data_IF_146758859252
#
_entry.id   IF_146758859252
#
_cell.length_a   1.000
_cell.length_b   1.000
_cell.length_c   1.000
_cell.angle_alpha   90.00
_cell.angle_beta   90.00
_cell.angle_gamma   90.00
#
_symmetry.space_group_name_H-M   'P 1'
#
loop_
_entity.id
_entity.type
_entity.pdbx_description
1 polymer ?
#
# COMPACT_ATOMS: atom_id res chain seq x y z
N UNK A 1 -1.90 -6.37 -21.19
CA UNK A 1 -2.86 -7.20 -20.18
C UNK A 1 -2.04 -7.74 -19.16
N UNK A 2 -1.53 -8.64 -19.25
CA UNK A 2 -0.79 -9.65 -18.72
C UNK A 2 0.29 -8.86 -17.52
N UNK A 3 1.28 -7.48 -17.69
CA UNK A 3 1.91 -6.39 -17.16
C UNK A 3 1.39 -6.20 -15.89
N UNK A 4 -0.17 -5.76 -16.63
CA UNK A 4 -1.02 -5.26 -15.38
C UNK A 4 -0.89 -6.14 -14.01
N UNK A 5 -1.81 -7.51 -14.20
CA UNK A 5 -2.17 -8.38 -13.45
C UNK A 5 -0.96 -8.95 -13.00
N UNK A 6 0.12 -8.90 -13.22
CA UNK A 6 1.57 -9.15 -12.70
C UNK A 6 1.80 -8.08 -11.45
N UNK A 7 1.70 -6.81 -11.77
CA UNK A 7 1.79 -5.50 -11.09
C UNK A 7 0.85 -5.45 -9.62
N UNK A 8 -1.03 -5.63 -10.27
CA UNK A 8 -1.76 -5.48 -9.19
C UNK A 8 -1.77 -6.90 -8.22
N UNK A 9 -1.36 -8.14 -8.77
CA UNK A 9 -1.10 -8.73 -8.21
C UNK A 9 -0.05 -8.89 -6.52
N UNK A 10 1.32 -8.37 -7.21
CA UNK A 10 2.13 -7.90 -6.38
C UNK A 10 1.62 -7.11 -5.51
N UNK A 11 0.76 -6.12 -5.46
CA UNK A 11 0.53 -5.27 -4.53
C UNK A 11 -0.45 -6.42 -3.89
N UNK A 12 -1.07 -6.50 -4.38
CA UNK A 12 -2.38 -7.11 -3.85
C UNK A 12 -1.91 -8.20 -2.30
N UNK A 13 -0.83 -8.90 -2.71
CA UNK A 13 0.00 -10.25 -1.78
C UNK A 13 0.49 -9.35 -0.89
N UNK A 14 1.46 -8.20 -1.13
CA UNK A 14 1.92 -7.87 0.06
C UNK A 14 0.90 -7.25 0.50
N UNK A 15 -0.32 -7.07 0.57
CA UNK A 15 -0.97 -6.81 1.40
C UNK A 15 -1.84 -7.53 1.91
N UNK A 16 -2.24 -8.40 1.52
CA UNK A 16 -3.10 -9.83 2.24
C UNK A 16 -2.00 -10.32 2.86
N UNK A 17 -0.62 -10.43 2.96
CA UNK A 17 0.61 -11.12 3.70
C UNK A 17 0.78 -10.33 4.81
N UNK A 18 0.57 -9.03 4.76
CA UNK A 18 1.07 -7.92 5.78
C UNK A 18 0.01 -8.02 6.95
N UNK A 19 -1.46 -8.37 6.29
CA UNK A 19 -2.89 -8.60 7.28
C UNK A 19 -2.63 -9.83 7.76
N UNK A 20 -2.38 -10.67 7.28
CA UNK A 20 -2.05 -11.98 7.82
C UNK A 20 -1.08 -11.39 9.00
N UNK A 21 -0.21 -11.49 8.93
CA UNK A 21 1.04 -11.06 9.56
C UNK A 21 0.99 -10.48 11.25
N UNK A 22 0.13 -9.41 10.86
CA UNK A 22 -0.58 -8.29 12.07
C UNK A 22 -1.67 -8.89 12.17
N UNK A 23 -2.66 -9.91 11.69
CA UNK A 23 -3.70 -10.24 11.73
C UNK A 23 -4.92 -9.14 11.83
N UNK A 24 -4.78 -7.90 11.22
CA UNK A 24 -5.24 -6.82 11.02
C UNK A 24 -6.25 -7.10 9.92
N UNK A 25 -7.58 -7.20 10.06
CA UNK A 25 -8.56 -7.56 9.20
C UNK A 25 -9.21 -5.93 8.03
N UNK A 26 -9.90 -6.02 7.12
CA UNK A 26 -9.96 -5.43 6.44
C UNK A 26 -11.26 -4.32 6.99
N UNK A 27 -11.67 -4.55 8.02
CA UNK A 27 -12.99 -3.72 8.73
C UNK A 27 -11.98 -2.62 9.79
N UNK A 28 -10.72 -3.54 10.22
CA UNK A 28 -9.72 -2.48 10.97
C UNK A 28 -9.07 -1.17 10.00
N UNK A 29 -9.04 -2.06 9.37
CA UNK A 29 -8.01 -0.33 8.25
C UNK A 29 -9.08 1.05 8.50
N UNK A 30 -8.61 1.47 8.88
CA UNK A 30 -9.08 3.11 9.62
C UNK A 30 -9.28 4.31 7.80
N UNK A 31 -8.07 3.69 7.54
CA UNK A 31 -7.93 4.36 6.12
C UNK A 31 -6.62 3.80 5.33
N UNK A 32 -6.76 3.98 3.84
CA UNK A 32 -5.89 3.71 2.72
C UNK A 32 -5.59 5.17 2.38
N UNK A 33 -4.42 5.21 2.32
CA UNK A 33 -3.14 6.20 1.93
C UNK A 33 -2.69 6.09 0.54
N UNK A 34 -2.81 6.53 -0.60
CA UNK A 34 -2.08 5.94 -1.95
C UNK A 34 -1.56 6.94 -2.47
N UNK A 35 -0.45 7.47 -2.47
CA UNK A 35 0.79 8.10 -3.14
C UNK A 35 1.30 7.76 -4.28
N UNK A 36 2.10 8.63 -4.88
CA UNK A 36 2.50 8.40 -6.15
C UNK A 36 1.75 8.90 -7.41
N UNK A 37 2.45 9.04 -8.85
CA UNK A 37 1.45 9.61 -10.09
C UNK A 37 0.49 8.96 -10.49
N UNK A 38 0.28 7.72 -9.12
CA UNK A 38 -0.61 6.70 -10.27
C UNK A 38 -1.78 7.27 -9.33
N UNK A 39 -2.14 7.19 -8.31
CA UNK A 39 -3.35 7.70 -7.90
C UNK A 39 -3.69 9.36 -8.17
N UNK A 40 -3.62 9.99 -8.94
CA UNK A 40 -4.06 10.90 -9.27
C UNK A 40 -5.01 10.41 -10.66
N UNK A 41 -5.11 9.60 -11.25
CA UNK A 41 -5.86 9.17 -12.33
C UNK A 41 -6.80 7.70 -12.14
N UNK A 42 -6.45 7.22 -10.95
CA UNK A 42 -7.19 5.92 -10.53
C UNK A 42 -8.79 6.10 -9.92
N UNK A 43 -9.62 5.70 -10.35
CA UNK A 43 -10.77 5.36 -9.78
C UNK A 43 -11.17 4.66 -8.76
N UNK A 44 -11.30 4.73 -7.64
CA UNK A 44 -11.42 3.73 -6.34
C UNK A 44 -12.03 2.62 -6.89
N UNK A 45 -13.36 3.03 -6.91
CA UNK A 45 -14.17 1.73 -7.39
C UNK A 45 -13.64 0.79 -8.43
N UNK A 46 -12.92 1.11 -9.39
CA UNK A 46 -12.29 0.56 -10.34
C UNK A 46 -11.16 -0.18 -9.91
N UNK A 47 -10.36 0.60 -9.02
CA UNK A 47 -8.91 -0.05 -8.02
C UNK A 47 -9.31 -1.45 -7.40
N UNK A 48 -10.33 -1.48 -6.56
CA UNK A 48 -11.34 -2.33 -5.76
C UNK A 48 -11.81 -3.35 -6.65
N UNK A 49 -12.74 -3.15 -7.90
CA UNK A 49 -12.84 -3.88 -8.60
C UNK A 49 -12.08 -4.80 -9.67
N UNK A 50 -10.95 -4.44 -9.72
CA UNK A 50 -9.75 -5.51 -10.46
C UNK A 50 -8.79 -6.15 -9.38
N UNK A 51 -9.50 -5.92 -7.93
CA UNK A 51 -8.45 -6.45 -7.03
C UNK A 51 -7.03 -6.20 -6.36
N UNK A 52 -7.20 -4.87 -6.80
CA UNK A 52 -5.92 -4.07 -6.82
C UNK A 52 -5.86 -3.73 -4.70
N UNK A 53 -7.00 -3.26 -4.57
CA UNK A 53 -7.54 -2.40 -3.20
C UNK A 53 -8.16 -3.22 -2.65
N UNK A 54 -8.09 -3.79 -1.25
CA UNK A 54 -9.33 -4.04 -0.33
C UNK A 54 -10.60 -3.73 -0.11
N UNK A 55 -11.54 -4.41 -0.12
CA UNK A 55 -12.86 -4.19 -0.29
C UNK A 55 -13.01 -3.21 1.37
N UNK A 56 -13.10 -2.41 1.08
CA UNK A 56 -13.28 -1.31 2.12
C UNK A 56 -13.80 0.02 1.64
N UNK A 57 -15.21 0.61 2.74
CA UNK A 57 -15.59 1.62 2.20
C UNK A 57 -15.02 2.51 1.64
N UNK A 58 -15.41 3.37 0.08
CA UNK A 58 -14.09 4.16 -0.76
C UNK A 58 -13.94 5.47 0.33
N UNK A 59 -14.42 5.95 1.17
CA UNK A 59 -14.79 7.01 1.79
C UNK A 59 -13.23 6.89 2.85
N UNK A 60 -12.69 6.00 3.03
CA UNK A 60 -11.61 5.60 3.75
C UNK A 60 -9.89 5.37 2.64
N UNK A 61 -10.24 5.57 1.40
CA UNK A 61 -9.09 5.81 0.80
C UNK A 61 -9.17 7.02 0.03
N UNK A 62 -7.69 7.84 0.43
CA UNK A 62 -7.45 8.85 0.39
C UNK A 62 -6.60 8.52 -0.95
N UNK A 63 -6.34 9.66 -1.99
CA UNK A 63 -5.06 10.02 -2.76
C UNK A 63 -4.58 11.04 -1.74
N UNK A 64 -3.36 10.96 -1.75
CA UNK A 64 -2.20 11.99 -1.28
C UNK A 64 -1.17 12.74 -2.49
N UNK A 65 -1.23 12.49 -3.07
CA UNK A 65 -0.45 12.97 -3.90
C UNK A 65 1.49 12.15 -3.99
N UNK A 66 2.40 13.01 -4.63
CA UNK A 66 3.30 12.87 -4.30
C UNK A 66 3.73 13.02 -2.97
N UNK A 67 4.02 11.88 -2.00
CA UNK A 67 4.27 12.25 -0.45
C UNK A 67 5.73 11.79 -0.63
N UNK A 68 6.53 11.42 -1.65
CA UNK A 68 7.96 11.62 -1.52
C UNK A 68 8.35 13.07 -1.32
N UNK A 69 8.19 13.51 -2.11
CA UNK A 69 8.36 15.40 -3.24
C UNK A 69 7.96 15.80 -1.61
N UNK A 70 6.55 16.00 -1.16
CA UNK A 70 5.99 16.36 -0.22
C UNK A 70 7.04 16.16 1.33
N UNK A 71 7.34 15.01 1.33
CA UNK A 71 7.86 14.92 2.35
C UNK A 71 9.56 15.12 2.44
N UNK A 72 10.06 15.33 1.16
CA UNK A 72 11.32 16.14 1.37
C UNK A 72 11.34 17.45 1.30
N UNK A 73 10.90 18.26 0.92
CA UNK A 73 10.06 19.74 1.16
C UNK A 73 9.94 19.69 2.50
N UNK A 74 9.39 18.87 3.53
CA UNK A 74 9.04 19.52 5.04
C UNK A 74 10.58 18.92 5.66
N UNK A 75 11.20 17.49 5.48
CA UNK A 75 12.70 17.71 6.30
C UNK A 75 13.50 18.71 5.61
N UNK A 76 13.12 18.96 4.63
CA UNK A 76 14.26 20.13 3.88
C UNK A 76 13.84 21.72 4.64
N UNK A 77 12.80 22.10 4.76
CA UNK A 77 12.26 23.15 5.97
C UNK A 77 12.02 23.02 7.56
N UNK A 78 11.88 22.34 7.42
CA UNK A 78 11.51 21.92 9.13
C UNK A 78 12.85 21.02 9.86
N UNK A 79 13.09 21.10 10.66
CA UNK A 79 14.23 20.42 11.73
C UNK A 79 13.36 19.18 12.36
N UNK A 80 12.25 19.60 12.90
CA UNK A 80 11.55 18.74 13.49
C UNK A 80 10.69 17.73 12.79
N UNK A 81 10.54 18.20 11.29
CA UNK A 81 10.01 17.33 10.70
C UNK A 81 10.76 16.02 10.37
N UNK A 82 12.61 16.64 9.67
CA UNK A 82 14.02 15.56 9.51
C UNK A 82 14.01 14.66 11.14
N UNK A 83 13.63 15.17 12.18
CA UNK A 83 14.00 14.04 13.35
C UNK A 83 12.97 13.34 13.81
N UNK A 84 11.39 13.57 13.56
CA UNK A 84 10.45 12.58 13.24
C UNK A 84 10.40 11.64 12.00
N UNK A 85 10.90 11.97 10.82
CA UNK A 85 10.89 11.05 10.13
C UNK A 85 12.23 9.84 10.48
N UNK A 86 13.34 10.59 10.67
CA UNK A 86 14.49 9.87 11.37
C UNK A 86 13.62 8.56 12.60
N UNK A 87 12.83 9.23 13.47
CA UNK A 87 12.79 8.72 14.96
C UNK A 87 11.08 7.49 13.94
N UNK A 88 10.84 7.78 12.86
CA UNK A 88 9.88 6.95 12.22
C UNK A 88 10.50 5.69 11.74
N UNK A 89 11.86 6.30 10.53
CA UNK A 89 12.48 4.85 9.89
C UNK A 89 13.23 4.29 10.76
N UNK A 90 13.58 4.42 11.81
CA UNK A 90 13.82 3.44 13.24
C UNK A 90 12.65 2.43 13.95
N UNK A 91 11.51 3.01 13.50
CA UNK A 91 9.98 2.30 14.11
C UNK A 91 9.87 1.01 12.73
N UNK A 92 10.08 1.35 11.60
CA UNK A 92 9.47 0.50 10.50
C UNK A 92 10.60 -0.71 10.44
N UNK A 93 9.40 -1.76 10.71
CA UNK A 93 10.05 -3.38 10.55
C UNK A 93 9.92 -3.40 8.88
N UNK A 94 11.02 -4.25 8.27
CA UNK A 94 10.77 -4.08 6.58
C UNK A 94 10.32 -6.26 6.55
N UNK A 95 9.34 -6.27 5.76
CA UNK A 95 9.14 -7.52 5.91
C UNK A 95 9.30 -8.17 4.33
N UNK A 96 10.04 -9.07 4.30
CA UNK A 96 10.33 -10.08 2.89
C UNK A 96 9.56 -10.79 2.38
N UNK A 97 8.51 -9.91 2.18
CA UNK A 97 6.80 -10.86 1.36
C UNK A 97 7.35 -12.06 0.80
N UNK A 98 8.35 -12.35 -0.17
CA UNK A 98 8.84 -13.36 -1.23
C UNK A 98 8.89 -14.64 -0.78
N UNK A 99 9.65 -14.49 0.67
CA UNK A 99 9.97 -15.48 2.05
C UNK A 99 9.02 -16.16 2.44
N UNK A 100 8.11 -15.76 2.38
CA UNK A 100 7.00 -16.05 3.20
C UNK A 100 5.71 -17.05 2.75
N UNK A 101 5.55 -18.31 4.04
CA UNK A 101 5.40 -19.32 2.97
C UNK A 101 4.19 -19.63 2.24
N UNK A 102 3.37 -18.71 2.46
CA UNK A 102 2.11 -18.58 1.68
C UNK A 102 2.00 -17.62 0.57
N UNK A 103 3.22 -16.90 -0.03
CA UNK A 103 3.33 -16.11 -0.79
C UNK A 103 3.13 -16.22 -2.47
N UNK A 104 3.61 -17.92 -3.34
CA UNK A 104 2.93 -18.06 -3.78
C UNK A 104 1.56 -18.47 -4.43
N UNK A 105 0.97 -19.02 -3.38
CA UNK A 105 -0.72 -19.18 -3.40
C UNK A 105 -1.48 -17.87 -3.57
N UNK A 106 -1.11 -17.02 -2.39
CA UNK A 106 -1.61 -15.66 -2.51
C UNK A 106 -1.42 -14.67 -3.63
N UNK A 107 -0.31 -14.90 -4.30
CA UNK A 107 0.07 -14.19 -5.28
C UNK A 107 -0.52 -14.84 -6.77
N UNK A 108 -0.55 -16.53 -6.98
CA UNK A 108 -1.48 -17.16 -8.21
C UNK A 108 -2.61 -16.50 -7.87
N UNK A 109 -3.45 -16.50 -6.58
CA UNK A 109 -4.63 -16.73 -6.77
C UNK A 109 -5.13 -14.48 -6.77
N UNK A 110 -4.63 -13.85 -6.56
CA UNK A 110 -4.21 -12.41 -7.51
C UNK A 110 -4.11 -12.40 -8.37
N UNK A 111 -3.96 -13.44 -9.28
CA UNK A 111 -3.39 -13.13 -10.70
C UNK A 111 -5.03 -13.45 -11.24
N UNK A 112 -6.09 -14.25 -10.80
CA UNK A 112 -6.74 -14.91 -11.58
C UNK A 112 -8.03 -13.88 -11.71
N UNK A 113 -8.02 -12.77 -10.94
CA UNK A 113 -9.17 -11.66 -11.09
C UNK A 113 -8.39 -9.89 -11.99
#
# INVERSE_FOLDING_TARGET
IRQFQLAKAAIRTGQILLQIRTGVTNEQIDSILLAGAFGNYIRKQSAMRVGLLPDIPLERIHFIGNAASSGAEMILLNRNCRTTAAKLADKIEYIEIANEPKFNDVYTDCLMF
#
